data_IF_630873122372
#
_entry.id   IF_630873122372
#
_cell.length_a   1.000
_cell.length_b   1.000
_cell.length_c   1.000
_cell.angle_alpha   90.00
_cell.angle_beta   90.00
_cell.angle_gamma   90.00
#
_symmetry.space_group_name_H-M   'P 1'
#
loop_
_entity.id
_entity.type
_entity.pdbx_description
1 polymer ?
#
# COMPACT_ATOMS: atom_id res chain seq x y z
N UNK A 1 -24.78 13.00 -7.00
CA UNK A 1 -23.22 12.90 -7.57
C UNK A 1 -22.51 13.14 -6.61
N UNK A 2 -22.03 12.27 -6.08
CA UNK A 2 -21.10 12.51 -4.06
C UNK A 2 -19.80 12.80 -5.26
N UNK A 3 -19.27 13.93 -4.86
CA UNK A 3 -17.19 14.39 -5.20
C UNK A 3 -16.82 13.40 -4.27
N UNK A 4 -16.01 12.47 -5.11
CA UNK A 4 -15.05 11.82 -5.33
C UNK A 4 -13.79 12.99 -4.75
N UNK A 5 -12.97 13.33 -3.79
CA UNK A 5 -12.16 14.12 -3.54
C UNK A 5 -11.13 12.93 -4.19
N UNK A 6 -10.51 13.61 -5.40
CA UNK A 6 -9.13 12.44 -6.70
C UNK A 6 -8.02 13.25 -5.88
N UNK A 7 -7.12 12.74 -4.86
CA UNK A 7 -5.94 13.26 -4.93
C UNK A 7 -4.62 12.57 -4.97
N UNK A 8 -4.00 13.22 -5.38
CA UNK A 8 -2.20 12.79 -6.22
C UNK A 8 -1.59 12.11 -4.93
N UNK A 9 -1.17 10.84 -4.59
CA UNK A 9 -0.27 10.56 -3.63
C UNK A 9 0.99 10.42 -4.20
N UNK A 10 2.06 11.00 -3.51
CA UNK A 10 3.35 10.58 -3.85
C UNK A 10 4.07 10.00 -1.94
N UNK A 11 5.05 8.66 -2.39
CA UNK A 11 5.03 7.97 -1.61
C UNK A 11 6.81 7.81 -1.89
N UNK A 12 7.48 9.04 -1.40
CA UNK A 12 8.92 9.11 -1.73
C UNK A 12 9.78 9.13 -0.39
N UNK A 13 11.16 8.27 -0.31
CA UNK A 13 12.06 8.08 0.53
C UNK A 13 12.95 8.07 -0.11
N UNK A 14 13.92 8.89 0.51
CA UNK A 14 14.91 9.33 0.27
C UNK A 14 16.24 7.78 0.37
N UNK A 15 16.17 7.14 -0.80
CA UNK A 15 17.22 6.13 -1.04
C UNK A 15 16.82 5.01 -2.11
N UNK A 16 15.64 4.25 -1.84
CA UNK A 16 15.24 3.46 -2.32
C UNK A 16 13.99 2.99 -2.74
N UNK A 17 13.03 3.34 -2.99
CA UNK A 17 11.58 2.89 -3.80
C UNK A 17 10.90 4.48 -3.98
N UNK A 18 10.46 4.37 -5.03
CA UNK A 18 9.37 5.42 -5.67
C UNK A 18 7.93 4.40 -5.44
N UNK A 19 7.09 5.47 -5.09
CA UNK A 19 5.63 4.86 -5.19
C UNK A 19 4.72 5.89 -5.47
N UNK A 20 3.76 5.76 -6.84
CA UNK A 20 3.21 6.96 -6.98
C UNK A 20 1.37 6.46 -6.81
N UNK A 21 0.44 6.29 -5.97
CA UNK A 21 -0.67 6.41 -5.99
C UNK A 21 -1.86 7.44 -6.51
N UNK A 22 -3.43 7.45 -6.64
CA UNK A 22 -3.92 8.15 -5.94
C UNK A 22 -5.11 7.68 -5.09
N UNK A 23 -6.18 8.17 -4.50
CA UNK A 23 -7.00 7.80 -3.47
C UNK A 23 -8.04 8.48 -3.31
N UNK A 24 -9.23 7.82 -3.78
CA UNK A 24 -10.50 8.65 -3.49
C UNK A 24 -11.19 8.08 -2.11
N UNK A 25 -11.72 9.06 -1.63
CA UNK A 25 -12.08 8.91 -0.51
C UNK A 25 -13.98 8.73 -0.72
N UNK A 26 -14.13 8.04 -0.27
CA UNK A 26 -16.17 7.41 -0.43
C UNK A 26 -16.89 8.12 0.26
N UNK A 27 -18.16 8.03 0.02
CA UNK A 27 -19.15 8.99 0.94
C UNK A 27 -19.02 8.54 2.57
N UNK A 28 -18.72 7.23 2.96
CA UNK A 28 -18.78 6.31 3.96
C UNK A 28 -17.47 7.11 4.52
N UNK A 29 -16.18 7.53 4.34
CA UNK A 29 -14.83 7.98 4.85
C UNK A 29 -14.24 6.66 4.65
N UNK A 30 -14.51 5.53 3.69
CA UNK A 30 -13.26 4.66 2.79
C UNK A 30 -12.86 4.82 1.71
N UNK A 31 -11.41 4.21 1.66
CA UNK A 31 -10.55 4.92 0.93
C UNK A 31 -10.87 3.77 -0.11
N UNK A 32 -10.55 3.86 -1.77
CA UNK A 32 -9.44 3.16 -2.46
C UNK A 32 -8.28 3.85 -3.25
N UNK A 33 -7.39 2.82 -3.01
CA UNK A 33 -6.02 3.55 -3.57
C UNK A 33 -5.31 2.53 -4.28
N UNK A 34 -5.85 2.76 -5.82
CA UNK A 34 -5.04 2.39 -6.74
C UNK A 34 -3.55 3.10 -6.31
N UNK A 35 -2.37 2.08 -6.62
CA UNK A 35 -0.89 2.11 -5.91
C UNK A 35 -0.37 1.49 -7.53
N UNK A 36 0.61 2.34 -7.74
CA UNK A 36 2.10 1.15 -8.06
C UNK A 36 3.11 1.48 -7.71
N UNK A 37 3.99 0.76 -6.95
CA UNK A 37 5.35 1.01 -6.46
C UNK A 37 6.44 0.48 -7.39
N UNK A 38 7.66 0.55 -7.02
CA UNK A 38 8.85 0.10 -7.62
C UNK A 38 9.67 -0.09 -6.97
N UNK A 39 10.19 -0.83 -6.16
CA UNK A 39 11.33 -1.05 -5.18
C UNK A 39 12.48 -2.01 -6.84
N UNK A 40 13.59 -0.78 -6.58
CA UNK A 40 14.80 -1.80 -7.28
C UNK A 40 15.20 -1.87 -5.63
N UNK A 41 16.00 -4.08 -6.52
CA UNK A 41 16.99 -4.39 -5.53
C UNK A 41 18.28 -3.76 -5.48
N UNK A 42 18.99 -4.64 -4.46
CA UNK A 42 20.36 -4.12 -4.22
C UNK A 42 21.16 -4.67 -5.59
N UNK A 43 20.65 -5.80 -6.51
CA UNK A 43 21.68 -6.61 -7.54
C UNK A 43 20.91 -5.66 -8.71
N UNK A 44 20.08 -4.40 -8.69
CA UNK A 44 18.95 -3.89 -9.89
C UNK A 44 18.16 -4.28 -10.45
N UNK A 45 17.89 -5.24 -9.85
CA UNK A 45 16.28 -5.79 -10.63
C UNK A 45 15.33 -5.11 -10.26
N UNK A 46 14.59 -4.81 -11.18
CA UNK A 46 13.26 -3.92 -10.65
C UNK A 46 12.24 -5.21 -10.16
N UNK A 47 11.38 -4.48 -8.75
CA UNK A 47 10.39 -5.53 -8.95
C UNK A 47 9.20 -4.41 -8.83
N UNK A 48 8.08 -4.09 -9.64
CA UNK A 48 6.98 -3.46 -9.81
C UNK A 48 6.17 -4.02 -8.81
N UNK A 49 5.25 -3.46 -8.20
CA UNK A 49 3.77 -3.81 -7.86
C UNK A 49 2.83 -2.67 -7.65
N UNK A 50 2.32 -3.34 -8.64
CA UNK A 50 1.09 -3.06 -8.72
C UNK A 50 -0.22 -3.34 -8.52
N UNK A 51 -1.36 -2.39 -7.89
CA UNK A 51 -2.31 -2.86 -7.10
C UNK A 51 -3.07 -1.93 -6.63
N UNK A 52 -4.23 -2.52 -6.13
CA UNK A 52 -5.77 -1.73 -5.51
C UNK A 52 -5.34 -2.06 -4.01
N UNK A 53 -5.46 -1.07 -3.31
CA UNK A 53 -5.75 -0.97 -1.83
C UNK A 53 -7.08 -0.30 -1.78
N UNK A 54 -8.26 -1.47 -0.67
CA UNK A 54 -9.12 -0.70 -0.26
C UNK A 54 -9.04 -0.91 1.68
N UNK A 55 -9.22 0.37 2.06
CA UNK A 55 -9.36 0.88 3.41
C UNK A 55 -10.52 1.20 3.88
N UNK A 56 -10.72 0.71 5.35
CA UNK A 56 -12.05 1.40 5.83
C UNK A 56 -11.84 1.98 7.33
N UNK A 57 -12.02 3.00 7.76
CA UNK A 57 -12.15 3.52 8.53
C UNK A 57 -12.92 3.67 9.61
N UNK A 58 -12.31 3.71 10.86
CA UNK A 58 -13.29 4.03 11.99
C UNK A 58 -13.87 5.56 12.41
N UNK A 59 -14.49 5.79 12.95
CA UNK A 59 -14.84 6.99 13.41
C UNK A 59 -13.51 7.66 14.32
N UNK A 60 -13.20 8.92 14.44
CA UNK A 60 -12.27 9.25 14.96
C UNK A 60 -12.42 8.99 16.28
N UNK A 61 -11.58 8.35 17.03
CA UNK A 61 -11.28 7.73 18.58
C UNK A 61 -10.60 8.75 19.50
N UNK A 62 -9.57 9.75 18.93
CA UNK A 62 -9.53 10.65 19.30
C UNK A 62 -8.71 12.28 18.88
N UNK A 63 -9.71 13.11 18.19
CA UNK A 63 -9.54 14.01 18.00
C UNK A 63 -9.86 13.89 16.32
N UNK A 64 -8.72 13.92 15.64
CA UNK A 64 -8.53 13.35 13.80
C UNK A 64 -7.97 12.26 14.04
N UNK A 65 -7.77 11.56 14.83
CA UNK A 65 -7.17 9.70 14.71
C UNK A 65 -7.78 9.04 14.48
N UNK A 66 -7.87 8.80 13.68
CA UNK A 66 -8.47 7.34 12.61
C UNK A 66 -7.50 6.04 12.82
N UNK A 67 -8.11 4.97 13.45
CA UNK A 67 -7.75 3.66 12.59
C UNK A 67 -8.33 3.14 11.32
N UNK A 68 -7.75 2.43 10.76
CA UNK A 68 -7.97 1.84 9.52
C UNK A 68 -7.94 0.59 9.43
N UNK A 69 -8.59 -0.30 8.36
CA UNK A 69 -7.99 -1.63 8.29
C UNK A 69 -8.44 -2.07 6.63
N UNK A 70 -7.95 -2.84 6.41
CA UNK A 70 -8.07 -2.86 4.46
C UNK A 70 -7.45 -4.22 3.99
N UNK A 71 -7.37 -4.29 2.94
CA UNK A 71 -6.59 -5.11 2.11
C UNK A 71 -5.65 -4.54 0.70
N UNK A 72 -4.78 -5.08 0.46
CA UNK A 72 -4.46 -5.07 -1.10
C UNK A 72 -4.29 -6.31 -1.52
N UNK A 73 -4.87 -6.08 -3.26
CA UNK A 73 -4.96 -6.75 -4.18
C UNK A 73 -4.35 -6.24 -5.35
N UNK A 74 -3.08 -7.46 -5.76
CA UNK A 74 -2.21 -6.28 -6.25
C UNK A 74 -1.10 -7.56 -7.10
N UNK A 75 -0.69 -7.69 -8.15
CA UNK A 75 0.40 -8.69 -9.15
C UNK A 75 2.08 -7.41 -8.51
N UNK A 76 2.71 -8.77 -8.47
CA UNK A 76 4.41 -8.53 -8.21
C UNK A 76 4.55 -9.24 -9.24
N UNK A 77 6.01 -8.79 -9.69
CA UNK A 77 6.38 -9.53 -10.41
C UNK A 77 8.45 -9.29 -10.39
N UNK A 78 8.58 -10.37 -9.85
CA UNK A 78 9.75 -10.63 -8.86
C UNK A 78 11.25 -11.14 -9.81
N UNK A 79 12.51 -10.89 -10.39
CA UNK A 79 13.26 -11.51 -10.84
C UNK A 79 13.53 -12.96 -10.49
N UNK A 80 13.82 -13.06 -9.49
CA UNK A 80 14.08 -14.42 -8.42
C UNK A 80 13.16 -15.07 -8.00
N UNK A 81 11.93 -14.70 -8.52
CA UNK A 81 10.92 -16.02 -8.29
C UNK A 81 10.25 -15.99 -9.64
N UNK A 82 10.22 -16.79 -10.21
CA UNK A 82 9.68 -17.60 -11.65
C UNK A 82 9.80 -17.29 -12.55
N UNK A 83 10.97 -15.94 -12.56
CA UNK A 83 11.75 -15.30 -13.99
C UNK A 83 10.64 -14.37 -14.30
N UNK A 84 9.71 -13.29 -13.34
CA UNK A 84 8.87 -12.20 -13.81
C UNK A 84 7.66 -12.83 -14.35
N UNK A 85 7.29 -13.86 -13.40
CA UNK A 85 6.09 -14.49 -13.83
C UNK A 85 5.41 -13.52 -12.85
N UNK A 86 3.91 -12.96 -13.12
CA UNK A 86 3.29 -12.39 -12.28
C UNK A 86 2.49 -12.85 -11.06
N UNK A 87 3.28 -12.40 -10.21
CA UNK A 87 2.42 -13.25 -8.75
C UNK A 87 1.42 -12.63 -8.33
N UNK A 88 0.02 -12.93 -8.05
CA UNK A 88 -1.16 -12.37 -7.42
C UNK A 88 -0.80 -12.79 -5.86
N UNK A 89 -0.69 -11.08 -5.41
CA UNK A 89 -0.38 -10.94 -3.63
C UNK A 89 -2.03 -10.07 -3.14
N UNK A 90 -2.42 -11.24 -2.21
CA UNK A 90 -3.62 -10.26 -1.35
C UNK A 90 -2.99 -10.69 -0.38
N UNK A 91 -2.66 -9.16 0.48
CA UNK A 91 -2.31 -8.87 1.89
C UNK A 91 -3.30 -8.11 2.87
N UNK A 92 -3.63 -8.40 4.44
CA UNK A 92 -4.10 -7.73 4.37
C UNK A 92 -3.19 -5.92 5.14
N UNK A 93 -4.22 -5.06 4.96
CA UNK A 93 -3.48 -3.67 5.60
C UNK A 93 -3.71 -3.54 6.76
N UNK A 94 -2.91 -2.78 7.66
CA UNK A 94 -3.48 -2.08 8.94
C UNK A 94 -2.93 -0.50 9.11
N UNK A 95 -3.95 0.45 8.98
CA UNK A 95 -3.17 1.73 8.66
C UNK A 95 -3.79 2.76 9.94
N UNK A 96 -2.91 4.04 10.77
CA UNK A 96 -3.41 5.01 11.49
C UNK A 96 -3.26 5.95 10.71
N UNK A 97 -4.39 7.16 10.38
CA UNK A 97 -4.48 8.10 9.76
C UNK A 97 -4.87 9.41 11.54
N UNK A 98 -4.00 10.43 11.19
CA UNK A 98 -3.91 11.54 11.38
C UNK A 98 -4.28 12.68 10.49
N UNK A 99 -5.25 13.82 10.19
CA UNK A 99 -5.21 14.80 9.20
C UNK A 99 -4.84 14.29 8.22
N UNK A 100 -3.83 14.30 7.66
CA UNK A 100 -3.39 14.42 5.98
C UNK A 100 -1.88 13.68 6.01
N UNK A 101 -1.70 12.50 7.05
CA UNK A 101 -0.65 11.88 6.82
C UNK A 101 -1.52 10.62 7.58
N UNK A 102 -1.19 9.17 7.22
CA UNK A 102 -1.55 8.27 7.46
C UNK A 102 0.00 6.90 6.92
N UNK A 103 -0.13 6.45 8.16
CA UNK A 103 0.62 5.40 8.52
C UNK A 103 -0.25 4.07 7.81
N UNK A 104 0.52 3.40 7.18
CA UNK A 104 -0.17 1.94 6.51
C UNK A 104 1.10 1.02 6.97
N UNK A 105 0.56 -0.45 7.29
CA UNK A 105 1.31 -1.48 7.75
C UNK A 105 0.76 -2.62 6.74
N UNK A 106 1.44 -3.67 6.52
CA UNK A 106 1.25 -5.20 5.91
C UNK A 106 1.86 -5.90 6.27
N UNK A 107 1.49 -7.45 6.45
CA UNK A 107 1.98 -8.28 6.96
C UNK A 107 1.74 -9.62 5.63
N UNK A 108 3.20 -9.22 4.99
CA UNK A 108 3.82 -10.52 3.74
C UNK A 108 3.96 -11.86 4.79
N UNK A 109 2.51 -12.76 4.27
CA UNK A 109 2.57 -13.64 4.90
C UNK A 109 3.51 -14.57 4.25
N UNK A 110 4.66 -15.79 4.92
CA UNK A 110 5.39 -16.58 4.25
C UNK A 110 4.90 -17.57 3.17
N UNK A 111 5.35 -17.37 1.90
CA UNK A 111 4.80 -18.33 0.92
C UNK A 111 5.74 -19.41 1.01
N UNK A 112 5.23 -21.07 0.95
CA UNK A 112 6.03 -21.94 0.97
C UNK A 112 7.04 -22.05 0.07
N UNK A 113 8.30 -21.95 0.38
CA UNK A 113 8.96 -22.64 -1.21
C UNK A 113 9.73 -21.43 -1.93
N UNK A 114 9.55 -20.15 -1.37
CA UNK A 114 10.26 -19.17 -1.65
C UNK A 114 10.69 -17.82 -0.75
N UNK A 115 10.36 -17.75 0.81
CA UNK A 115 10.53 -17.04 1.58
C UNK A 115 11.06 -17.86 3.02
N UNK A 116 12.04 -17.40 3.95
CA UNK A 116 12.13 -18.28 5.03
C UNK A 116 11.43 -17.47 6.22
N UNK A 117 10.75 -16.61 6.31
CA UNK A 117 10.35 -15.41 7.56
C UNK A 117 8.73 -14.72 7.36
N UNK A 118 8.36 -14.46 8.27
CA UNK A 118 7.33 -13.14 7.79
C UNK A 118 7.63 -11.80 7.81
N UNK A 119 7.75 -11.04 6.65
CA UNK A 119 8.11 -9.81 6.17
C UNK A 119 6.77 -8.77 6.64
N UNK A 120 7.05 -7.49 7.39
CA UNK A 120 6.26 -6.71 8.36
C UNK A 120 6.85 -5.25 7.24
N UNK A 121 5.59 -4.99 6.22
CA UNK A 121 5.81 -3.88 5.52
C UNK A 121 5.45 -2.54 5.70
N UNK A 122 5.60 -1.96 6.09
CA UNK A 122 5.83 -0.38 6.44
C UNK A 122 5.74 1.08 5.62
N UNK A 123 4.96 1.96 5.38
CA UNK A 123 4.82 3.24 4.91
C UNK A 123 4.08 3.88 4.99
N UNK A 124 4.58 5.69 5.21
CA UNK A 124 3.87 6.90 5.39
C UNK A 124 3.56 7.18 4.03
N UNK A 125 1.69 8.18 4.43
CA UNK A 125 1.65 8.18 3.60
C UNK A 125 1.53 9.65 3.63
N UNK A 126 1.24 10.98 2.69
CA UNK A 126 1.18 12.26 3.11
C UNK A 126 0.27 12.74 1.68
N UNK A 127 -1.07 13.37 2.33
CA UNK A 127 -1.72 14.25 0.92
C UNK A 127 -1.50 15.45 1.39
N UNK A 128 -1.91 15.97 0.12
CA UNK A 128 -1.14 17.43 -0.75
C UNK A 128 -2.98 18.11 -0.46
#
# INVERSE_FOLDING_TARGET
MSSACQRVMRVAHDGSWRGAGKHWTEANGNEDIPSAFAFPDSHHNFEPIGGYARQWYTFPVLGSLQAGGGFFVGVTARSDVAHYLPLPLALPIGSIRYRRASVMATIIPRIPGLDDGDVAFFWGRYEF
#
